data_IF_441988161868
#
_entry.id   IF_441988161868
#
_cell.length_a   1.000
_cell.length_b   1.000
_cell.length_c   1.000
_cell.angle_alpha   90.00
_cell.angle_beta   90.00
_cell.angle_gamma   90.00
#
_symmetry.space_group_name_H-M   'P 1'
#
loop_
_entity.id
_entity.type
_entity.pdbx_description
1 polymer ?
#
# COMPACT_ATOMS: atom_id res chain seq x y z
N UNK A 1 -59.04 -13.89 -18.76
CA UNK A 1 -58.10 -12.14 -18.83
C UNK A 1 -57.23 -12.80 -17.58
N UNK A 2 -57.07 -13.45 -16.88
CA UNK A 2 -56.30 -13.86 -15.91
C UNK A 2 -55.00 -14.53 -15.65
N UNK A 3 -54.47 -14.91 -16.36
CA UNK A 3 -53.43 -16.12 -16.94
C UNK A 3 -52.25 -14.88 -17.33
N UNK A 4 -52.61 -13.56 -17.64
CA UNK A 4 -51.54 -12.47 -18.17
C UNK A 4 -51.30 -12.12 -17.10
N UNK A 5 -51.74 -11.74 -15.99
CA UNK A 5 -51.79 -11.10 -14.79
C UNK A 5 -50.75 -11.86 -13.80
N UNK A 6 -50.35 -13.64 -13.85
CA UNK A 6 -50.12 -13.81 -13.08
C UNK A 6 -48.83 -14.18 -13.54
N UNK A 7 -48.11 -14.32 -14.66
CA UNK A 7 -46.86 -14.04 -15.65
C UNK A 7 -46.68 -12.77 -15.40
N UNK A 8 -46.96 -12.08 -14.95
CA UNK A 8 -45.83 -10.68 -15.10
C UNK A 8 -45.38 -10.72 -13.60
N UNK A 9 -46.19 -11.51 -12.31
CA UNK A 9 -45.98 -11.56 -11.14
C UNK A 9 -44.93 -12.54 -10.77
N UNK A 10 -44.73 -13.58 -11.37
CA UNK A 10 -43.33 -14.27 -11.58
C UNK A 10 -41.98 -13.71 -12.14
N UNK A 11 -42.39 -13.08 -12.72
CA UNK A 11 -40.97 -12.69 -13.12
C UNK A 11 -40.37 -11.30 -12.51
N UNK A 12 -39.30 -11.65 -11.83
CA UNK A 12 -38.46 -10.77 -10.59
C UNK A 12 -37.36 -10.53 -11.54
N UNK A 13 -37.86 -9.37 -12.31
CA UNK A 13 -36.91 -8.77 -13.53
C UNK A 13 -37.54 -7.61 -14.54
N UNK A 14 -38.64 -6.60 -13.77
CA UNK A 14 -38.88 -5.68 -15.23
C UNK A 14 -38.53 -4.73 -15.14
N UNK A 15 -38.58 -3.74 -15.71
CA UNK A 15 -37.76 -1.95 -16.17
C UNK A 15 -38.32 -1.48 -15.21
N UNK A 16 -37.00 -0.94 -14.34
CA UNK A 16 -37.21 -0.07 -13.59
C UNK A 16 -37.34 -1.00 -12.14
N UNK A 17 -36.65 -2.50 -12.27
CA UNK A 17 -36.89 -2.88 -10.75
C UNK A 17 -35.80 -3.28 -10.47
N UNK A 18 -35.10 -2.52 -8.75
CA UNK A 18 -34.05 -2.46 -8.42
C UNK A 18 -33.44 -3.81 -8.19
N UNK A 19 -32.17 -3.72 -9.03
CA UNK A 19 -31.14 -4.55 -9.41
C UNK A 19 -29.87 -4.82 -8.41
N UNK A 20 -30.05 -5.56 -7.51
CA UNK A 20 -29.34 -6.22 -6.45
C UNK A 20 -27.84 -5.75 -6.53
N UNK A 21 -27.15 -5.11 -5.42
CA UNK A 21 -25.99 -4.79 -5.90
C UNK A 21 -25.14 -5.60 -5.44
N UNK A 22 -24.41 -6.39 -7.00
CA UNK A 22 -23.27 -6.85 -6.33
C UNK A 22 -22.22 -6.56 -5.32
N UNK A 23 -22.01 -6.75 -4.43
CA UNK A 23 -20.89 -6.63 -3.07
C UNK A 23 -19.96 -7.32 -3.71
N UNK A 24 -18.57 -6.18 -4.53
CA UNK A 24 -17.12 -6.88 -4.37
C UNK A 24 -16.81 -6.91 -3.60
N UNK A 25 -16.79 -8.32 -2.92
CA UNK A 25 -15.06 -8.72 -2.23
C UNK A 25 -13.65 -8.56 -2.86
N UNK A 26 -13.03 -7.48 -2.44
CA UNK A 26 -11.77 -7.14 -2.62
C UNK A 26 -11.03 -8.24 -2.04
N UNK A 27 -9.89 -9.18 -3.01
CA UNK A 27 -8.90 -9.84 -2.27
C UNK A 27 -7.68 -9.55 -2.02
N UNK A 28 -6.89 -9.72 -0.90
CA UNK A 28 -5.47 -9.04 -0.22
C UNK A 28 -4.63 -9.32 -1.62
N UNK A 29 -4.62 -10.24 -2.44
CA UNK A 29 -3.58 -10.83 -3.39
C UNK A 29 -3.90 -9.38 -4.60
N UNK A 30 -5.18 -9.31 -5.16
CA UNK A 30 -5.09 -7.80 -6.15
C UNK A 30 -4.80 -6.51 -6.03
N UNK A 31 -4.68 -6.08 -4.78
CA UNK A 31 -4.08 -4.95 -3.82
C UNK A 31 -3.33 -5.24 -4.27
N UNK A 32 -1.95 -6.02 -3.52
CA UNK A 32 -0.03 -6.39 -3.70
C UNK A 32 0.50 -6.18 -5.53
N UNK A 33 -0.27 -6.52 -6.26
CA UNK A 33 -0.18 -6.47 -7.32
C UNK A 33 -0.47 -4.77 -8.15
N UNK A 34 -1.50 -4.16 -7.66
CA UNK A 34 -1.41 -2.77 -8.34
C UNK A 34 -0.60 -1.90 -7.38
N UNK A 35 0.04 -2.19 -6.12
CA UNK A 35 0.99 -1.62 -5.03
C UNK A 35 2.13 -1.90 -5.84
N UNK A 36 2.29 -3.00 -6.47
CA UNK A 36 3.39 -2.88 -7.14
C UNK A 36 3.81 -2.73 -8.26
N UNK A 37 2.56 -2.23 -8.88
CA UNK A 37 2.56 -1.66 -10.43
C UNK A 37 2.88 -0.09 -9.93
N UNK A 38 2.17 0.80 -9.29
CA UNK A 38 2.46 1.80 -8.75
C UNK A 38 3.96 2.01 -8.57
N UNK A 39 4.86 1.07 -7.56
CA UNK A 39 6.02 1.47 -7.02
C UNK A 39 7.25 1.24 -8.37
N UNK A 40 6.60 0.41 -9.35
CA UNK A 40 7.57 0.32 -10.30
C UNK A 40 7.41 1.68 -11.25
N UNK A 41 6.23 1.98 -11.53
CA UNK A 41 5.63 3.10 -12.38
C UNK A 41 6.62 4.41 -12.09
N UNK A 42 6.67 4.71 -10.47
CA UNK A 42 7.07 5.81 -9.82
C UNK A 42 9.07 5.56 -9.79
N UNK A 43 9.49 4.24 -10.41
CA UNK A 43 10.65 4.30 -10.32
C UNK A 43 10.85 3.34 -9.68
N UNK A 44 10.00 2.85 -8.44
CA UNK A 44 11.25 2.13 -7.22
C UNK A 44 11.62 0.56 -7.61
N UNK A 45 12.53 0.35 -8.44
CA UNK A 45 13.26 -0.79 -7.79
C UNK A 45 13.61 -1.64 -6.58
N UNK A 46 13.51 -3.08 -6.82
CA UNK A 46 13.65 -3.88 -5.43
C UNK A 46 15.33 -4.31 -5.80
N UNK A 47 16.17 -3.67 -4.61
CA UNK A 47 17.31 -3.83 -4.83
C UNK A 47 17.22 -5.45 -3.77
N UNK A 48 18.34 -6.36 -4.46
CA UNK A 48 18.69 -7.38 -4.32
C UNK A 48 20.01 -7.64 -3.23
N UNK A 49 20.13 -8.27 -2.41
CA UNK A 49 21.66 -8.87 -1.32
C UNK A 49 21.50 -7.52 -0.58
N UNK A 50 20.63 -7.34 0.25
CA UNK A 50 20.50 -6.04 1.30
C UNK A 50 20.79 -6.78 2.23
N UNK A 51 22.00 -6.55 3.26
CA UNK A 51 22.44 -6.81 4.32
C UNK A 51 21.86 -6.41 5.49
N UNK A 52 21.80 -4.93 5.56
CA UNK A 52 21.55 -4.47 6.48
C UNK A 52 20.90 -3.26 6.22
N UNK A 53 20.09 -2.87 6.70
CA UNK A 53 19.08 -1.26 6.71
C UNK A 53 19.35 -0.48 8.07
N UNK A 54 19.63 0.96 7.85
CA UNK A 54 19.67 1.71 9.15
C UNK A 54 18.74 2.88 8.59
N UNK A 55 17.92 3.10 9.32
CA UNK A 55 16.81 4.41 9.70
C UNK A 55 16.88 5.04 10.77
N UNK A 56 17.73 6.28 10.31
CA UNK A 56 17.63 7.38 11.40
C UNK A 56 16.36 8.41 11.41
N UNK A 57 16.12 8.34 12.58
CA UNK A 57 14.80 8.97 12.88
C UNK A 57 15.08 10.42 13.24
N UNK A 58 14.26 11.74 13.13
CA UNK A 58 14.57 13.17 13.74
C UNK A 58 14.55 12.89 15.47
N UNK A 59 14.48 11.79 15.57
CA UNK A 59 14.59 12.07 17.42
C UNK A 59 16.16 11.00 17.81
N UNK A 60 17.13 11.61 16.92
CA UNK A 60 18.28 10.91 17.00
C UNK A 60 18.23 9.64 17.70
N UNK A 61 17.56 8.60 17.08
CA UNK A 61 17.63 6.95 17.06
C UNK A 61 17.21 6.60 15.93
N UNK A 62 18.50 5.44 15.99
CA UNK A 62 18.62 4.39 14.79
C UNK A 62 18.06 3.17 15.34
N UNK A 63 17.15 2.74 13.84
CA UNK A 63 16.51 1.88 13.87
C UNK A 63 17.34 0.88 12.98
N UNK A 64 17.77 -0.28 13.19
CA UNK A 64 18.39 -1.27 13.05
C UNK A 64 17.93 -2.27 12.30
N UNK A 65 17.68 -3.05 10.85
CA UNK A 65 17.25 -3.99 10.44
C UNK A 65 18.15 -4.66 9.82
N UNK A 66 18.45 -6.12 10.17
CA UNK A 66 19.54 -7.01 9.57
C UNK A 66 18.74 -7.88 8.63
N UNK A 67 18.94 -7.86 7.45
CA UNK A 67 18.97 -8.93 6.37
C UNK A 67 17.18 -8.66 5.87
N UNK A 68 16.74 -7.19 5.72
CA UNK A 68 15.05 -6.81 6.04
C UNK A 68 14.70 -7.20 4.48
N UNK A 69 13.66 -8.51 4.47
CA UNK A 69 12.96 -8.32 3.25
C UNK A 69 12.46 -7.68 2.37
N UNK A 70 12.31 -6.81 1.20
CA UNK A 70 12.23 -6.22 0.37
C UNK A 70 10.43 -5.43 0.99
N UNK A 71 9.61 -6.50 0.94
CA UNK A 71 8.86 -6.45 1.04
C UNK A 71 7.99 -5.57 2.41
N UNK A 72 8.65 -6.23 3.66
CA UNK A 72 9.11 -5.34 4.69
C UNK A 72 9.12 -4.40 5.01
N UNK A 73 10.20 -3.36 4.14
CA UNK A 73 10.53 -2.48 4.03
C UNK A 73 9.98 -1.15 3.05
N UNK A 74 9.38 -2.16 2.35
CA UNK A 74 8.36 -1.49 1.50
C UNK A 74 6.61 -0.84 2.07
N UNK A 75 6.31 -2.18 3.36
CA UNK A 75 5.19 -1.84 3.96
C UNK A 75 5.72 -0.24 4.93
N UNK A 76 6.84 -0.21 5.51
CA UNK A 76 7.39 0.93 6.09
C UNK A 76 7.68 2.59 5.58
N UNK A 77 7.84 2.04 4.37
CA UNK A 77 8.28 3.59 3.44
C UNK A 77 6.75 4.71 3.58
N UNK A 78 5.15 3.80 4.02
CA UNK A 78 4.79 5.31 3.69
C UNK A 78 4.88 6.09 5.41
N UNK A 79 5.07 5.68 6.25
CA UNK A 79 5.37 6.41 7.39
C UNK A 79 6.88 6.60 7.83
N UNK A 80 8.09 5.82 7.25
CA UNK A 80 9.23 6.93 7.12
C UNK A 80 9.35 7.90 5.87
N UNK A 81 8.83 7.77 4.81
CA UNK A 81 8.26 8.42 4.21
C UNK A 81 8.17 10.08 4.49
N UNK A 82 7.45 10.18 5.57
CA UNK A 82 6.80 11.62 6.41
C UNK A 82 7.61 12.15 7.12
N UNK A 83 8.54 11.15 7.86
CA UNK A 83 9.78 11.63 8.73
C UNK A 83 10.93 11.87 8.06
N UNK A 84 11.43 11.78 7.06
CA UNK A 84 12.56 12.19 5.83
C UNK A 84 11.93 13.10 4.54
N UNK A 85 11.06 14.14 5.47
CA UNK A 85 10.58 15.43 5.06
C UNK A 85 11.75 15.63 4.00
N UNK A 86 11.74 17.44 3.39
CA UNK A 86 12.99 17.86 2.82
C UNK A 86 14.01 17.93 3.46
N UNK A 87 13.91 18.09 4.89
CA UNK A 87 14.84 18.46 5.44
C UNK A 87 16.30 16.86 6.05
N UNK A 88 15.92 16.12 4.98
CA UNK A 88 16.55 14.23 5.27
C UNK A 88 17.72 14.69 4.84
N UNK A 89 18.44 15.89 4.22
CA UNK A 89 20.13 15.32 4.02
C UNK A 89 20.52 16.52 4.83
N UNK A 90 20.11 17.25 5.36
CA UNK A 90 20.74 18.15 6.56
C UNK A 90 20.22 17.12 8.04
N UNK A 91 19.88 16.75 8.50
CA UNK A 91 19.20 15.53 8.99
C UNK A 91 20.40 14.31 9.57
N UNK A 92 20.60 14.08 8.05
CA UNK A 92 21.48 13.07 7.90
C UNK A 92 23.23 13.46 8.20
N UNK A 93 23.66 14.83 8.03
CA UNK A 93 24.69 15.19 8.26
C UNK A 93 24.84 15.36 9.85
N UNK A 94 23.48 15.96 10.20
CA UNK A 94 24.15 16.34 11.48
C UNK A 94 24.41 14.66 12.81
N UNK A 95 23.35 14.03 12.25
CA UNK A 95 23.76 12.50 12.70
C UNK A 95 25.20 11.73 12.46
N UNK A 96 25.58 11.62 11.12
CA UNK A 96 26.89 11.52 10.71
C UNK A 96 28.08 12.09 11.75
N UNK A 97 27.90 13.47 12.05
CA UNK A 97 28.71 14.60 12.59
C UNK A 97 28.49 14.24 14.33
N UNK A 98 27.32 13.38 15.20
CA UNK A 98 27.52 12.99 15.94
C UNK A 98 27.71 11.84 16.80
N UNK A 99 28.27 10.84 15.74
CA UNK A 99 28.64 9.75 15.62
C UNK A 99 30.46 10.12 16.27
N UNK A 100 30.89 9.83 17.29
CA UNK A 100 31.99 9.42 17.70
C UNK A 100 33.32 9.01 16.94
N UNK A 101 33.88 9.17 16.38
CA UNK A 101 35.27 9.02 15.36
C UNK A 101 35.66 7.36 16.04
#
# INVERSE_FOLDING_TARGET
RNLAKLQAQVHTGGKGTARRKKVVHRTATADDKKLQFSLKKSGVNNISGIEEVNMFTNQGTVIHFDKPKTKQLTEMLPSTLNHLGADSPTSLRRLAEALPK
#
